data_IF_424346091637
#
_entry.id   IF_424346091637
#
_cell.length_a   1.000
_cell.length_b   1.000
_cell.length_c   1.000
_cell.angle_alpha   90.00
_cell.angle_beta   90.00
_cell.angle_gamma   90.00
#
_symmetry.space_group_name_H-M   'P 1'
#
loop_
_entity.id
_entity.type
_entity.pdbx_description
1 polymer ?
#
# COMPACT_ATOMS: atom_id res chain seq x y z
N UNK A 1 -66.46 -40.45 -27.32
CA UNK A 1 -67.22 -42.03 -27.00
C UNK A 1 -65.76 -42.72 -26.34
N UNK A 2 -65.59 -43.67 -25.20
CA UNK A 2 -64.78 -44.02 -24.75
C UNK A 2 -63.73 -45.07 -25.48
N UNK A 3 -62.34 -45.23 -24.44
CA UNK A 3 -61.93 -46.26 -24.70
C UNK A 3 -60.18 -46.02 -23.74
N UNK A 4 -60.26 -46.13 -22.21
CA UNK A 4 -59.76 -46.83 -21.56
C UNK A 4 -58.76 -47.69 -22.34
N UNK A 5 -57.52 -48.18 -21.65
CA UNK A 5 -56.84 -48.10 -20.59
C UNK A 5 -55.95 -49.75 -20.81
N UNK A 6 -55.14 -48.57 -19.35
CA UNK A 6 -53.99 -49.79 -18.80
C UNK A 6 -52.55 -49.68 -19.62
N UNK A 7 -51.28 -49.64 -19.28
CA UNK A 7 -50.44 -50.89 -18.18
C UNK A 7 -49.19 -49.55 -17.98
N UNK A 8 -48.71 -49.91 -16.66
CA UNK A 8 -47.55 -49.50 -15.93
C UNK A 8 -45.91 -50.00 -16.56
N UNK A 9 -45.07 -49.58 -16.02
CA UNK A 9 -43.82 -49.64 -15.98
C UNK A 9 -42.52 -49.41 -15.78
N UNK A 10 -42.68 -48.29 -15.37
CA UNK A 10 -40.79 -47.82 -14.22
C UNK A 10 -39.72 -48.04 -15.60
N UNK A 11 -38.53 -47.08 -15.60
CA UNK A 11 -37.63 -46.78 -15.92
C UNK A 11 -37.47 -45.51 -14.77
N UNK A 12 -36.79 -45.88 -13.44
CA UNK A 12 -36.57 -44.53 -12.59
C UNK A 12 -35.26 -44.14 -13.67
N UNK A 13 -35.24 -43.09 -13.35
CA UNK A 13 -33.94 -41.86 -14.18
C UNK A 13 -34.51 -40.68 -13.09
N UNK A 14 -33.38 -41.19 -11.27
CA UNK A 14 -33.11 -39.63 -10.60
C UNK A 14 -32.14 -38.89 -11.40
N UNK A 15 -32.57 -38.00 -11.91
CA UNK A 15 -31.52 -36.77 -12.01
C UNK A 15 -31.65 -35.90 -11.06
N UNK A 16 -30.56 -36.01 -10.79
CA UNK A 16 -29.67 -34.65 -9.15
C UNK A 16 -30.42 -33.45 -9.01
N UNK A 17 -30.66 -33.04 -8.37
CA UNK A 17 -30.76 -31.75 -7.78
C UNK A 17 -29.22 -30.67 -8.23
N UNK A 18 -29.32 -30.16 -9.03
CA UNK A 18 -28.11 -29.42 -9.12
C UNK A 18 -28.02 -28.20 -8.47
N UNK A 19 -28.39 -27.77 -7.48
CA UNK A 19 -27.65 -26.29 -6.40
C UNK A 19 -26.94 -26.35 -7.09
N UNK A 20 -26.62 -24.70 -8.00
CA UNK A 20 -25.33 -24.38 -8.41
C UNK A 20 -24.91 -23.74 -7.42
N UNK A 21 -23.72 -24.51 -6.69
CA UNK A 21 -23.08 -23.99 -6.01
C UNK A 21 -21.77 -22.89 -6.77
N UNK A 22 -22.19 -21.89 -6.74
CA UNK A 22 -21.39 -20.32 -7.53
C UNK A 22 -19.92 -21.05 -6.51
N UNK A 23 -19.35 -21.90 -7.23
CA UNK A 23 -17.73 -21.65 -6.31
C UNK A 23 -17.17 -20.96 -6.51
N UNK A 24 -16.90 -19.78 -5.51
CA UNK A 24 -16.34 -18.75 -5.37
C UNK A 24 -14.75 -19.09 -6.07
N UNK A 25 -14.53 -18.67 -7.16
CA UNK A 25 -13.32 -18.69 -7.33
C UNK A 25 -12.48 -17.55 -6.42
N UNK A 26 -11.98 -17.78 -5.75
CA UNK A 26 -11.10 -17.44 -4.06
C UNK A 26 -9.60 -17.16 -5.03
N UNK A 27 -9.41 -16.12 -5.61
CA UNK A 27 -8.44 -16.00 -6.45
C UNK A 27 -7.36 -15.62 -4.98
N UNK A 28 -6.52 -16.41 -4.64
CA UNK A 28 -5.14 -16.04 -3.69
C UNK A 28 -4.73 -14.96 -3.92
N UNK A 29 -4.92 -13.98 -3.57
CA UNK A 29 -4.11 -12.63 -4.00
C UNK A 29 -2.60 -12.83 -3.44
N UNK A 30 -2.14 -12.49 -4.59
CA UNK A 30 -0.26 -12.29 -3.35
C UNK A 30 -0.03 -11.35 -2.37
N UNK A 31 -0.41 -11.38 -1.30
CA UNK A 31 -0.40 -10.64 0.00
C UNK A 31 0.75 -10.55 0.13
N UNK A 32 1.28 -9.35 0.90
CA UNK A 32 2.69 -9.04 1.66
C UNK A 32 2.38 -9.07 2.90
N UNK A 33 2.80 -9.44 3.60
CA UNK A 33 2.92 -9.56 5.15
C UNK A 33 4.09 -7.91 5.73
N UNK A 34 3.08 -7.27 5.64
CA UNK A 34 3.04 -5.80 6.84
C UNK A 34 3.46 -5.78 8.24
N UNK A 35 4.33 -5.73 9.32
CA UNK A 35 4.04 -5.28 10.53
C UNK A 35 2.80 -6.67 11.11
N UNK A 36 2.92 -7.82 10.44
CA UNK A 36 1.99 -9.16 10.97
C UNK A 36 0.97 -9.03 10.48
N UNK A 37 0.61 -8.48 9.44
CA UNK A 37 -0.92 -8.26 9.31
C UNK A 37 -0.61 -8.41 6.90
N UNK A 38 -1.61 -9.49 6.89
CA UNK A 38 -1.57 -9.91 5.13
C UNK A 38 -1.93 -8.23 4.34
N UNK A 39 -1.63 -7.66 3.19
CA UNK A 39 -1.47 -6.81 2.91
C UNK A 39 -2.36 -7.07 1.60
N UNK A 40 -3.53 -7.00 1.14
CA UNK A 40 -4.46 -6.91 -0.35
C UNK A 40 -4.29 -5.95 -1.26
N UNK A 41 -4.18 -6.27 -2.26
CA UNK A 41 -3.75 -5.61 -3.44
C UNK A 41 -5.24 -5.13 -4.03
N UNK A 42 -6.33 -5.98 -3.75
CA UNK A 42 -7.84 -5.31 -3.62
C UNK A 42 -7.97 -4.22 -2.54
N UNK A 43 -7.61 -3.82 -1.70
CA UNK A 43 -8.13 -2.64 -1.14
C UNK A 43 -6.86 -1.55 -1.05
N UNK A 44 -7.25 -0.43 -0.32
CA UNK A 44 -6.71 0.97 -0.98
C UNK A 44 -5.47 0.87 -0.23
N UNK A 45 -4.56 2.38 0.04
CA UNK A 45 -3.86 2.73 1.14
C UNK A 45 -4.21 2.40 2.41
N UNK A 46 -4.85 3.32 2.56
CA UNK A 46 -5.75 3.74 4.10
C UNK A 46 -6.29 2.16 4.74
N UNK A 47 -6.71 1.77 3.96
CA UNK A 47 -7.49 0.55 4.32
C UNK A 47 -6.78 -0.60 4.94
N UNK A 48 -5.57 -1.13 3.72
CA UNK A 48 -4.26 -1.98 4.35
C UNK A 48 -3.61 -1.01 5.92
N UNK A 49 -3.31 -0.22 5.17
CA UNK A 49 -2.49 0.87 7.03
C UNK A 49 -3.34 0.98 7.82
N UNK A 50 -4.14 0.85 8.06
CA UNK A 50 -5.20 0.39 9.62
C UNK A 50 -5.19 -0.49 9.83
N UNK A 51 -4.87 -2.09 9.23
CA UNK A 51 -5.00 -3.33 9.61
C UNK A 51 -3.59 -3.42 10.20
N UNK A 52 -2.32 -2.69 9.65
CA UNK A 52 -1.14 -3.12 10.24
C UNK A 52 -0.67 -2.75 11.32
N UNK A 53 0.06 -3.35 12.58
CA UNK A 53 0.10 -2.64 13.94
C UNK A 53 1.48 -1.98 13.42
N UNK A 54 2.61 -1.92 12.47
CA UNK A 54 3.40 -0.78 12.36
C UNK A 54 3.48 0.56 11.44
N UNK A 55 2.08 0.64 11.19
CA UNK A 55 1.77 2.13 10.45
C UNK A 55 0.87 2.88 11.82
N UNK A 56 0.29 2.20 12.80
CA UNK A 56 -0.61 3.34 13.61
C UNK A 56 0.48 5.19 13.53
N UNK A 57 1.09 5.20 14.04
CA UNK A 57 1.48 6.67 13.91
C UNK A 57 1.40 7.40 12.53
N UNK A 58 1.62 6.51 10.95
CA UNK A 58 1.32 7.32 10.16
C UNK A 58 -0.20 7.66 9.84
N UNK A 59 -1.48 6.47 10.00
CA UNK A 59 -2.53 6.46 10.03
C UNK A 59 -3.24 7.43 10.90
N UNK A 60 -2.33 7.89 12.05
CA UNK A 60 -2.69 9.21 13.17
C UNK A 60 -2.18 10.67 12.18
N UNK A 61 -1.29 10.40 11.65
CA UNK A 61 -0.72 11.48 10.79
C UNK A 61 -1.17 11.95 9.32
N UNK A 62 -1.81 10.74 8.93
CA UNK A 62 -2.82 11.05 7.81
C UNK A 62 -3.70 11.71 8.19
N UNK A 63 -5.10 11.03 9.09
CA UNK A 63 -5.86 11.42 9.30
C UNK A 63 -5.94 12.85 9.87
N UNK A 64 -4.79 13.46 10.79
CA UNK A 64 -4.52 14.81 11.20
C UNK A 64 -4.55 15.78 10.05
N UNK A 65 -3.73 15.26 9.09
CA UNK A 65 -3.46 16.53 7.80
C UNK A 65 -4.69 16.02 7.00
N UNK A 66 -5.27 15.65 7.23
CA UNK A 66 -6.84 15.28 6.35
C UNK A 66 -6.42 14.75 5.26
N UNK A 67 -5.43 13.63 4.69
CA UNK A 67 -4.84 13.26 3.67
C UNK A 67 -5.80 12.06 3.32
N UNK A 68 -6.37 11.53 4.11
CA UNK A 68 -7.22 10.10 4.30
C UNK A 68 -7.88 10.12 2.60
N UNK A 69 -8.83 11.31 1.82
CA UNK A 69 -9.88 11.18 1.26
C UNK A 69 -8.28 11.10 0.02
N UNK A 70 -7.12 12.16 -0.01
CA UNK A 70 -6.37 11.81 -1.40
C UNK A 70 -5.96 10.73 -1.22
N UNK A 71 -5.09 10.01 -0.32
CA UNK A 71 -4.80 8.59 -0.52
C UNK A 71 -5.46 7.44 -0.61
N UNK A 72 -7.07 7.82 -0.30
CA UNK A 72 -7.86 6.95 -0.57
C UNK A 72 -8.57 7.02 -2.09
N UNK A 73 -7.75 7.79 -3.03
CA UNK A 73 -8.62 8.12 -4.74
C UNK A 73 -7.67 7.39 -5.47
N UNK A 74 -8.18 7.94 -7.26
CA UNK A 74 -7.79 6.08 -8.29
C UNK A 74 -6.15 6.32 -7.93
N UNK A 75 -5.39 7.04 -7.28
CA UNK A 75 -3.97 7.26 -7.73
C UNK A 75 -3.95 7.02 -9.61
N UNK A 76 -2.63 6.47 -10.26
CA UNK A 76 -1.35 5.17 -8.76
C UNK A 76 -0.83 6.77 -8.26
N UNK A 77 -0.69 6.10 -7.16
CA UNK A 77 0.72 6.31 -5.71
C UNK A 77 1.41 5.58 -5.65
N UNK A 78 2.92 6.20 -5.08
CA UNK A 78 3.67 5.27 -4.68
C UNK A 78 3.97 5.68 -3.34
N UNK A 79 3.67 5.24 -2.03
CA UNK A 79 3.71 5.76 -0.85
C UNK A 79 4.53 4.79 -0.19
N UNK A 80 5.82 6.07 0.20
CA UNK A 80 7.12 5.31 1.31
C UNK A 80 6.91 5.73 2.28
N UNK A 81 5.91 4.61 3.07
CA UNK A 81 5.51 4.23 4.50
C UNK A 81 6.25 3.98 6.01
N UNK A 82 6.66 5.24 6.39
CA UNK A 82 7.58 4.61 7.56
C UNK A 82 7.17 4.27 8.94
N UNK A 83 7.67 3.13 9.02
CA UNK A 83 7.73 2.36 9.95
C UNK A 83 7.69 2.67 11.97
N UNK A 84 6.23 2.47 12.69
CA UNK A 84 6.68 2.79 13.78
C UNK A 84 7.55 3.10 14.63
N UNK A 85 8.81 2.62 14.10
CA UNK A 85 10.24 2.60 14.87
C UNK A 85 10.84 3.75 14.05
N UNK A 86 10.57 3.87 12.80
CA UNK A 86 10.95 5.08 11.78
C UNK A 86 10.30 6.55 12.95
N UNK A 87 9.18 6.42 13.15
CA UNK A 87 8.48 7.64 14.28
C UNK A 87 9.17 7.68 15.75
N UNK A 88 9.85 6.56 16.01
CA UNK A 88 10.31 6.53 17.86
C UNK A 88 11.90 6.94 17.40
N UNK A 89 12.61 6.93 16.12
CA UNK A 89 13.96 7.73 16.04
C UNK A 89 13.38 9.29 15.95
N UNK A 90 12.68 9.75 16.10
CA UNK A 90 12.16 11.12 16.15
C UNK A 90 11.95 11.78 16.98
N UNK A 91 11.91 12.88 18.18
CA UNK A 91 11.85 13.72 18.86
C UNK A 91 10.62 13.40 19.15
N UNK A 92 9.83 12.93 20.66
CA UNK A 92 8.64 13.18 20.20
C UNK A 92 7.89 14.42 20.59
N UNK A 93 8.83 15.30 21.10
CA UNK A 93 8.19 16.64 21.28
C UNK A 93 7.82 17.43 19.91
N UNK A 94 9.01 17.05 19.30
CA UNK A 94 8.65 17.54 17.64
C UNK A 94 7.95 16.60 16.83
N UNK A 95 7.42 15.20 17.33
CA UNK A 95 6.20 14.71 16.57
C UNK A 95 5.17 14.97 17.21
N UNK A 96 5.33 15.34 18.16
CA UNK A 96 3.75 15.83 18.67
C UNK A 96 3.56 17.77 18.04
N UNK A 97 4.57 18.40 18.00
CA UNK A 97 4.48 19.54 17.90
C UNK A 97 3.96 19.43 16.00
N UNK A 98 3.97 18.73 15.57
CA UNK A 98 3.64 18.55 14.07
C UNK A 98 2.46 17.94 13.94
N UNK A 99 1.87 17.61 14.82
CA UNK A 99 0.44 16.50 15.34
C UNK A 99 -0.66 18.08 15.60
N UNK A 100 0.29 19.09 15.66
CA UNK A 100 -0.75 20.14 16.61
C UNK A 100 -1.80 20.48 15.16
N UNK A 101 -2.59 21.26 15.14
CA UNK A 101 -3.57 21.76 14.22
C UNK A 101 -2.99 22.87 13.34
N UNK A 102 -2.27 23.76 14.03
CA UNK A 102 -1.17 24.97 13.83
C UNK A 102 -0.40 24.18 12.88
N UNK A 103 0.68 23.30 12.98
CA UNK A 103 1.37 22.46 11.87
C UNK A 103 0.56 21.69 11.16
N UNK A 104 -0.59 21.48 10.75
CA UNK A 104 -0.90 20.73 10.12
C UNK A 104 -0.85 21.51 8.33
N UNK A 105 -0.28 22.69 8.34
CA UNK A 105 0.15 22.44 6.88
C UNK A 105 1.53 22.14 6.43
N UNK A 106 2.56 21.76 7.66
CA UNK A 106 3.56 21.28 8.28
C UNK A 106 3.63 19.77 7.64
N UNK A 107 2.91 19.20 8.49
CA UNK A 107 2.52 17.54 8.80
C UNK A 107 2.28 17.49 7.25
N UNK A 108 0.84 18.01 6.41
CA UNK A 108 0.76 17.94 4.86
C UNK A 108 2.07 17.68 4.18
N UNK A 109 2.46 18.89 4.23
CA UNK A 109 4.16 18.60 3.35
C UNK A 109 4.70 17.21 3.73
N UNK A 110 5.17 16.96 4.80
CA UNK A 110 6.18 16.07 5.18
C UNK A 110 5.40 15.03 4.57
N UNK A 111 4.18 14.47 4.84
CA UNK A 111 3.23 13.32 4.45
C UNK A 111 3.26 13.20 2.64
N UNK A 112 2.85 14.61 1.85
CA UNK A 112 3.56 14.48 0.64
C UNK A 112 4.56 14.47 0.34
N UNK A 113 5.77 14.37 1.09
CA UNK A 113 6.97 14.28 0.62
C UNK A 113 7.62 13.21 0.37
N UNK A 114 6.32 11.81 1.48
CA UNK A 114 6.37 10.73 1.21
C UNK A 114 5.42 9.92 0.26
N UNK A 115 5.09 10.51 -0.87
CA UNK A 115 4.36 10.43 -1.95
C UNK A 115 5.20 10.75 -2.97
N UNK A 116 5.08 9.90 -3.90
CA UNK A 116 5.95 9.82 -5.58
C UNK A 116 4.81 9.42 -6.69
N UNK A 117 4.54 10.40 -7.57
CA UNK A 117 3.47 10.31 -8.14
C UNK A 117 3.78 9.11 -9.00
N UNK A 118 2.74 8.19 -9.50
CA UNK A 118 3.29 7.13 -10.57
C UNK A 118 3.29 6.02 -9.65
N UNK A 119 2.97 4.91 -10.38
CA UNK A 119 3.48 3.33 -9.56
C UNK A 119 4.99 3.04 -10.10
N UNK A 120 5.88 3.28 -8.69
CA UNK A 120 6.87 2.85 -8.87
C UNK A 120 6.92 1.55 -8.17
N UNK A 121 7.31 0.63 -9.21
CA UNK A 121 7.42 -0.95 -7.97
C UNK A 121 9.39 -0.99 -8.00
N UNK A 122 9.63 -1.58 -7.30
CA UNK A 122 11.11 -2.00 -6.48
C UNK A 122 12.09 -2.54 -8.23
N UNK A 123 11.23 -3.20 -8.60
CA UNK A 123 12.21 -3.25 -10.01
C UNK A 123 12.11 -2.40 -11.27
N UNK A 124 10.85 -1.00 -10.76
CA UNK A 124 10.94 -0.09 -11.86
C UNK A 124 12.64 0.55 -11.55
N UNK A 125 12.45 1.26 -9.82
CA UNK A 125 13.68 1.46 -8.93
C UNK A 125 14.38 1.44 -9.16
N UNK A 126 15.10 -0.25 -8.86
CA UNK A 126 16.21 -0.27 -8.92
C UNK A 126 16.82 -0.44 -10.62
N UNK A 127 15.64 -0.42 -11.49
CA UNK A 127 16.03 -0.30 -12.60
C UNK A 127 16.92 1.02 -13.47
N UNK A 128 15.92 2.23 -12.71
CA UNK A 128 16.38 3.56 -12.58
C UNK A 128 17.34 4.47 -12.14
N UNK A 129 17.33 3.43 -10.91
CA UNK A 129 19.19 3.79 -10.42
C UNK A 129 20.33 3.13 -10.88
N UNK A 130 20.09 2.01 -12.15
CA UNK A 130 21.40 1.40 -12.37
C UNK A 130 21.55 2.25 -13.97
N UNK A 131 20.56 2.51 -14.52
CA UNK A 131 20.20 3.69 -16.10
C UNK A 131 20.55 4.45 -15.10
N UNK A 132 20.58 5.12 -14.10
CA UNK A 132 21.33 6.70 -13.32
C UNK A 132 22.76 6.41 -13.17
N UNK A 133 23.46 5.80 -13.61
CA UNK A 133 25.02 5.78 -13.14
C UNK A 133 25.20 5.46 -11.45
N UNK A 134 23.72 4.85 -10.80
CA UNK A 134 23.99 4.47 -9.40
C UNK A 134 23.52 5.30 -8.49
N UNK A 135 21.99 6.22 -9.02
CA UNK A 135 20.95 7.16 -8.06
C UNK A 135 20.26 7.46 -9.35
N UNK A 136 18.77 7.63 -8.73
CA UNK A 136 17.44 7.65 -9.45
C UNK A 136 17.07 8.77 -8.62
N UNK A 137 16.52 10.17 -8.71
CA UNK A 137 15.88 10.93 -8.53
C UNK A 137 14.61 10.98 -8.95
N UNK A 138 14.00 11.21 -7.89
CA UNK A 138 12.27 11.07 -8.24
C UNK A 138 12.11 12.86 -7.57
N UNK A 139 11.13 13.09 -7.58
CA UNK A 139 10.09 14.18 -7.52
C UNK A 139 9.02 13.70 -6.55
N UNK A 140 8.88 14.20 -5.34
CA UNK A 140 7.50 14.02 -4.79
C UNK A 140 6.04 14.88 -5.11
N UNK A 141 5.26 14.37 -4.45
CA UNK A 141 3.93 15.46 -4.65
C UNK A 141 4.16 16.66 -4.27
N UNK A 142 4.98 16.87 -2.71
CA UNK A 142 5.31 17.92 -2.18
C UNK A 142 6.20 19.20 -3.16
N UNK A 143 7.12 18.32 -4.18
CA UNK A 143 7.63 19.01 -4.72
C UNK A 143 8.98 18.74 -4.68
N UNK A 144 9.61 18.46 -3.52
CA UNK A 144 10.73 18.28 -2.74
C UNK A 144 11.44 17.03 -4.12
N UNK A 145 13.20 16.89 -3.75
CA UNK A 145 13.73 15.67 -4.61
C UNK A 145 13.68 14.55 -3.62
N UNK A 146 14.06 13.51 -4.01
CA UNK A 146 14.11 12.37 -3.44
C UNK A 146 14.96 11.28 -3.78
N UNK A 147 16.20 10.98 -3.47
CA UNK A 147 17.38 10.72 -4.13
C UNK A 147 17.25 8.98 -4.03
N UNK A 148 16.87 8.10 -4.82
CA UNK A 148 16.88 6.72 -4.64
C UNK A 148 18.33 6.18 -4.92
N UNK A 149 18.94 4.84 -4.50
CA UNK A 149 20.41 4.64 -4.38
C UNK A 149 20.04 3.13 -3.96
N UNK A 150 21.10 2.37 -4.73
CA UNK A 150 21.61 1.46 -4.25
C UNK A 150 22.57 0.84 -3.00
N UNK A 151 22.34 -0.07 -1.73
CA UNK A 151 23.88 -0.44 -1.25
C UNK A 151 23.43 -1.87 -1.64
N UNK A 152 24.25 -3.02 -2.54
CA UNK A 152 23.77 -4.14 -3.16
C UNK A 152 23.37 -4.40 -3.41
N UNK A 153 22.00 -5.12 -2.97
CA UNK A 153 20.49 -5.74 -3.09
C UNK A 153 19.58 -4.42 -2.19
N UNK A 154 20.12 -3.74 -1.29
CA UNK A 154 19.43 -2.93 -0.59
C UNK A 154 19.07 -1.59 -0.88
N UNK A 155 17.46 -1.24 -1.07
CA UNK A 155 17.42 0.36 -2.18
C UNK A 155 16.81 1.30 -0.60
N UNK A 156 17.88 2.76 -0.88
CA UNK A 156 17.92 3.63 0.13
C UNK A 156 17.30 5.07 -0.63
N UNK A 157 16.52 5.60 -0.28
CA UNK A 157 15.94 7.04 -0.43
C UNK A 157 16.35 7.97 0.77
N UNK A 158 17.43 8.64 -0.09
CA UNK A 158 17.74 10.01 0.52
C UNK A 158 16.92 11.24 0.39
N UNK A 159 16.77 11.83 1.52
CA UNK A 159 16.00 13.17 1.75
C UNK A 159 16.44 14.51 1.29
N UNK A 160 16.45 15.26 1.73
CA UNK A 160 16.66 16.91 1.17
C UNK A 160 17.59 17.28 2.50
N UNK A 161 17.57 16.77 3.58
CA UNK A 161 18.28 17.01 4.51
C UNK A 161 19.55 16.38 4.87
N UNK A 162 19.45 15.10 4.27
CA UNK A 162 20.65 14.10 4.05
C UNK A 162 20.33 12.93 4.49
N UNK A 163 19.45 12.79 5.24
CA UNK A 163 19.53 11.25 6.22
C UNK A 163 18.58 10.48 4.61
N UNK A 164 19.32 9.11 5.02
CA UNK A 164 18.63 8.26 4.41
C UNK A 164 17.93 7.28 5.34
N UNK A 165 16.74 6.70 4.48
CA UNK A 165 15.74 5.62 5.21
C UNK A 165 16.01 4.57 4.02
N UNK A 166 16.22 3.51 4.64
CA UNK A 166 16.42 2.12 3.82
C UNK A 166 14.99 1.57 3.39
N UNK A 167 14.76 0.90 2.69
CA UNK A 167 13.29 -0.10 2.09
C UNK A 167 13.35 -0.97 2.65
N UNK A 168 12.43 -1.51 3.57
CA UNK A 168 12.60 -2.69 4.52
C UNK A 168 11.70 -3.66 3.95
N UNK A 169 10.58 -3.74 3.47
CA UNK A 169 9.69 -4.27 2.39
C UNK A 169 9.04 -3.15 1.77
N UNK A 170 9.05 -3.74 -0.19
CA UNK A 170 8.73 -3.25 -1.15
C UNK A 170 7.87 -3.82 -2.11
N UNK A 171 7.48 -3.39 -2.78
CA UNK A 171 6.24 -4.04 -3.62
C UNK A 171 5.05 -4.35 -3.14
N UNK A 172 4.67 -3.50 -2.27
CA UNK A 172 3.33 -3.98 -1.35
C UNK A 172 2.38 -3.12 -2.04
N UNK A 173 1.71 -3.75 -3.15
CA UNK A 173 0.40 -3.69 -4.30
C UNK A 173 -0.94 -3.59 -3.80
N UNK A 174 -1.16 -2.21 -4.38
CA UNK A 174 -2.53 -2.19 -3.39
C UNK A 174 -3.62 -1.73 -4.94
N UNK A 175 -4.92 -1.26 -4.51
CA UNK A 175 -5.82 -0.99 -5.75
C UNK A 175 -5.12 0.23 -6.24
N UNK A 176 -4.77 1.44 -5.95
CA UNK A 176 -4.69 2.59 -6.05
C UNK A 176 -3.01 2.78 -6.01
N UNK A 177 -1.93 2.33 -5.71
CA UNK A 177 -0.89 2.76 -5.86
C UNK A 177 -0.05 1.45 -5.32
N UNK A 178 1.31 1.54 -4.71
CA UNK A 178 2.02 0.60 -4.41
C UNK A 178 2.60 1.75 -2.82
N UNK A 179 2.83 0.55 -1.54
CA UNK A 179 3.82 0.84 -1.02
C UNK A 179 4.81 0.56 -0.47
N UNK A 180 6.06 1.13 -0.07
CA UNK A 180 7.16 0.70 -0.14
C UNK A 180 7.39 1.61 1.75
N UNK A 181 7.67 0.18 2.54
CA UNK A 181 8.02 0.58 4.03
C UNK A 181 9.50 0.91 3.73
N UNK A 182 9.90 1.92 4.67
CA UNK A 182 10.89 2.32 5.20
C UNK A 182 11.07 2.38 6.36
N UNK A 183 12.70 2.96 7.33
CA UNK A 183 13.05 1.97 8.61
C UNK A 183 13.69 4.07 8.76
N UNK A 184 13.17 4.89 8.43
CA UNK A 184 13.42 6.44 8.67
C UNK A 184 11.67 7.02 7.68
N UNK A 185 11.89 8.16 8.36
CA UNK A 185 11.13 9.15 8.37
C UNK A 185 11.98 10.30 7.46
N UNK A 186 11.13 11.08 6.04
CA UNK A 186 11.33 11.91 5.33
C UNK A 186 11.48 13.45 5.44
N UNK A 187 12.34 14.10 5.54
CA UNK A 187 12.38 15.44 5.84
C UNK A 187 12.42 16.20 4.39
N UNK A 188 11.75 17.03 3.82
CA UNK A 188 11.48 17.70 3.20
C UNK A 188 12.73 18.65 3.09
#
# INVERSE_FOLDING_TARGET
MKLKSILWITATAVTLLGSTYVSQAQTKEKTVMVGGAPMYPSKNIIENAVNSKDHTTLVAAVKAAGLVETLAGPGPFTVLAPTNNAFAKVPKEALNNLMLPENKAKLTSILTYHVIPGKWSAAQISKAIKDGKGMYIAKSVQGGDLTFWMKGKDVYVKDAQGNSAKVTVADVNQSNGVIHVIDAVLMP
#
